data_IF_023017343010
#
_entry.id   IF_023017343010
#
_cell.length_a   1.000
_cell.length_b   1.000
_cell.length_c   1.000
_cell.angle_alpha   90.00
_cell.angle_beta   90.00
_cell.angle_gamma   90.00
#
_symmetry.space_group_name_H-M   'P 1'
#
loop_
_entity.id
_entity.type
_entity.pdbx_description
1 polymer ?
#
# COMPACT_ATOMS: atom_id res chain seq x y z
N UNK A 1 -54.29 4.88 2.34
CA UNK A 1 -53.31 5.31 1.54
C UNK A 1 -52.22 5.32 2.16
N UNK A 2 -51.17 4.62 1.95
CA UNK A 2 -49.92 4.70 2.62
C UNK A 2 -48.90 4.99 1.09
N UNK A 3 -48.04 6.40 1.15
CA UNK A 3 -47.56 6.56 -0.09
C UNK A 3 -46.11 5.86 0.30
N UNK A 4 -45.55 4.85 -0.76
CA UNK A 4 -44.25 4.48 -0.55
C UNK A 4 -43.09 5.43 -1.20
N UNK A 5 -42.42 5.89 -0.15
CA UNK A 5 -40.92 6.22 -0.42
C UNK A 5 -39.88 5.25 -1.27
N UNK A 6 -40.05 6.04 -2.91
CA UNK A 6 -38.90 4.84 -3.33
C UNK A 6 -37.52 5.71 -3.15
N UNK A 7 -36.59 4.65 -2.13
CA UNK A 7 -35.33 4.84 -1.72
C UNK A 7 -34.51 4.89 -3.15
N UNK A 8 -34.28 6.25 -4.00
CA UNK A 8 -33.34 6.52 -5.31
C UNK A 8 -32.07 5.29 -4.62
N UNK A 9 -30.92 4.25 -5.12
CA UNK A 9 -29.66 4.08 -4.55
C UNK A 9 -29.31 4.48 -5.58
N UNK A 10 -28.28 5.38 -5.33
CA UNK A 10 -27.17 5.76 -6.89
C UNK A 10 -26.62 4.62 -7.42
N UNK A 11 -27.01 4.76 -8.55
CA UNK A 11 -26.60 3.12 -9.30
C UNK A 11 -24.86 3.24 -9.65
N UNK A 12 -24.40 3.00 -9.03
CA UNK A 12 -22.82 2.97 -9.57
C UNK A 12 -22.87 1.72 -11.07
N UNK A 13 -22.62 2.93 -11.43
CA UNK A 13 -22.14 2.11 -13.06
C UNK A 13 -20.89 1.50 -12.79
N UNK A 14 -20.83 0.06 -12.25
CA UNK A 14 -19.83 -0.58 -12.50
C UNK A 14 -19.40 -0.78 -13.71
N UNK A 15 -18.65 -0.02 -14.55
CA UNK A 15 -17.82 0.08 -15.86
C UNK A 15 -16.79 -0.97 -15.33
N UNK A 16 -17.40 -2.37 -15.63
CA UNK A 16 -16.21 -3.67 -16.11
C UNK A 16 -15.37 -2.77 -17.49
N UNK A 17 -14.37 -2.70 -16.96
CA UNK A 17 -13.33 -2.37 -17.88
C UNK A 17 -13.00 -3.33 -18.81
N UNK A 18 -13.89 -3.56 -20.10
CA UNK A 18 -13.83 -4.48 -20.96
C UNK A 18 -12.56 -4.56 -21.68
N UNK A 19 -11.87 -5.79 -21.85
CA UNK A 19 -10.32 -6.46 -22.48
C UNK A 19 -10.29 -5.54 -24.01
N UNK A 20 -11.61 -4.84 -24.53
CA UNK A 20 -11.25 -4.40 -25.92
C UNK A 20 -10.66 -2.31 -25.19
N UNK A 21 -10.90 -2.26 -24.36
CA UNK A 21 -10.50 -0.70 -23.93
C UNK A 21 -8.80 -1.06 -24.10
N UNK A 22 -8.19 -2.07 -23.83
CA UNK A 22 -6.85 -2.11 -24.25
C UNK A 22 -5.80 -1.89 -25.48
N UNK A 23 -7.04 -2.46 -26.63
CA UNK A 23 -6.65 -2.18 -27.85
C UNK A 23 -6.88 -1.04 -28.48
N UNK A 24 -6.81 0.23 -27.94
CA UNK A 24 -7.28 1.56 -28.51
C UNK A 24 -6.26 2.33 -28.65
N UNK A 25 -4.94 2.21 -28.18
CA UNK A 25 -3.44 2.84 -28.33
C UNK A 25 -2.81 2.40 -29.25
N UNK A 26 -2.67 2.66 -30.55
CA UNK A 26 -1.62 2.38 -31.62
C UNK A 26 -0.14 2.08 -30.74
N UNK A 27 0.33 0.92 -30.43
CA UNK A 27 2.17 0.78 -29.83
C UNK A 27 2.60 1.77 -29.92
N UNK A 28 2.73 2.06 -31.30
CA UNK A 28 4.18 2.88 -31.50
C UNK A 28 3.69 4.42 -31.56
N UNK A 29 2.61 4.76 -30.82
CA UNK A 29 2.30 5.92 -30.27
C UNK A 29 2.44 6.37 -29.11
N UNK A 30 1.79 4.99 -28.35
CA UNK A 30 1.80 5.34 -26.42
C UNK A 30 3.33 5.98 -26.04
N UNK A 31 2.84 6.85 -25.01
CA UNK A 31 4.24 7.24 -24.69
C UNK A 31 4.43 6.54 -23.06
N UNK A 32 5.68 6.72 -22.88
CA UNK A 32 6.46 6.06 -21.78
C UNK A 32 5.37 6.83 -20.29
N UNK A 33 5.89 6.02 -19.12
CA UNK A 33 5.37 6.26 -17.95
C UNK A 33 5.67 8.03 -17.48
N UNK A 34 6.90 8.19 -17.51
CA UNK A 34 7.64 8.98 -17.42
C UNK A 34 7.18 10.30 -17.80
N UNK A 35 7.14 10.29 -19.56
CA UNK A 35 6.51 11.08 -20.53
C UNK A 35 5.04 11.65 -19.93
N UNK A 36 4.17 10.46 -20.20
CA UNK A 36 2.73 10.61 -19.73
C UNK A 36 2.83 11.39 -18.04
N UNK A 37 3.38 11.29 -17.03
CA UNK A 37 3.56 11.75 -15.74
C UNK A 37 4.16 13.45 -16.39
N UNK A 38 4.87 13.74 -16.81
CA UNK A 38 5.36 15.41 -17.51
C UNK A 38 3.98 15.51 -17.94
N UNK A 39 2.61 15.66 -18.97
CA UNK A 39 1.84 15.88 -19.05
C UNK A 39 0.64 16.23 -18.25
N UNK A 40 1.54 15.73 -17.31
CA UNK A 40 -0.47 15.69 -16.07
C UNK A 40 0.06 16.70 -15.35
N UNK A 41 -0.68 18.12 -15.29
CA UNK A 41 -0.36 18.58 -14.50
C UNK A 41 -0.74 18.79 -13.00
N UNK A 42 -2.23 17.52 -12.60
CA UNK A 42 -2.19 17.24 -11.45
C UNK A 42 -1.25 15.87 -10.93
N UNK A 43 -0.20 15.91 -11.82
CA UNK A 43 0.77 14.88 -11.20
C UNK A 43 2.25 16.26 -10.78
N UNK A 44 2.06 17.07 -10.79
CA UNK A 44 3.49 17.89 -10.38
C UNK A 44 4.23 17.85 -9.40
N UNK A 45 3.82 17.50 -7.90
CA UNK A 45 3.98 16.84 -7.33
C UNK A 45 5.14 15.56 -7.42
N UNK A 46 4.52 14.64 -7.81
CA UNK A 46 4.48 13.52 -8.25
C UNK A 46 5.60 13.21 -9.41
N UNK A 47 5.68 14.27 -10.15
CA UNK A 47 6.99 14.41 -11.43
C UNK A 47 8.27 14.93 -10.45
N UNK A 48 8.07 15.74 -9.72
CA UNK A 48 9.26 16.40 -8.80
C UNK A 48 10.01 15.16 -8.27
N UNK A 49 9.40 14.73 -7.86
CA UNK A 49 9.73 12.88 -6.97
C UNK A 49 10.33 11.93 -8.02
N UNK A 50 9.41 11.76 -9.18
CA UNK A 50 10.18 10.88 -10.23
C UNK A 50 11.63 11.61 -10.91
N UNK A 51 11.80 12.85 -10.96
CA UNK A 51 12.89 13.42 -11.50
C UNK A 51 14.19 13.15 -11.05
N UNK A 52 14.08 13.35 -9.56
CA UNK A 52 15.41 13.19 -8.33
C UNK A 52 15.51 11.33 -8.07
N UNK A 53 14.80 10.58 -8.62
CA UNK A 53 15.10 9.22 -8.32
C UNK A 53 15.61 8.24 -9.49
N UNK A 54 16.59 7.50 -9.37
CA UNK A 54 16.85 6.76 -10.31
C UNK A 54 16.09 5.55 -10.99
N UNK A 55 14.88 5.39 -10.24
CA UNK A 55 13.45 4.88 -10.68
C UNK A 55 12.87 5.71 -11.94
N UNK A 56 12.84 6.62 -11.69
CA UNK A 56 11.75 7.98 -12.65
C UNK A 56 12.68 8.04 -13.98
N UNK A 57 14.20 7.61 -13.59
CA UNK A 57 15.02 7.29 -15.45
C UNK A 57 14.33 6.13 -16.00
N UNK A 58 14.67 5.25 -15.26
CA UNK A 58 14.05 3.69 -15.92
C UNK A 58 12.80 3.61 -17.00
N UNK A 59 11.63 4.82 -15.82
CA UNK A 59 10.46 5.02 -16.13
C UNK A 59 9.73 5.71 -17.38
N UNK A 60 11.39 6.63 -17.72
CA UNK A 60 10.59 7.83 -18.82
C UNK A 60 11.81 7.16 -20.21
N UNK A 61 12.33 5.46 -19.76
CA UNK A 61 13.05 5.14 -20.98
C UNK A 61 12.19 4.06 -21.72
N UNK A 62 12.19 3.87 -22.85
CA UNK A 62 11.17 2.69 -23.24
C UNK A 62 12.32 1.43 -22.86
N UNK A 63 12.36 0.38 -22.04
CA UNK A 63 12.77 -0.31 -21.56
C UNK A 63 11.58 -1.88 -22.50
N UNK A 64 12.59 -2.83 -22.06
CA UNK A 64 11.72 -4.30 -21.76
C UNK A 64 10.58 -4.46 -21.13
N UNK A 65 11.05 -4.07 -19.73
CA UNK A 65 10.58 -4.12 -18.57
C UNK A 65 8.93 -3.42 -18.76
N UNK A 66 8.10 -4.05 -17.65
CA UNK A 66 6.55 -3.09 -17.43
C UNK A 66 6.62 -3.08 -16.66
N UNK A 67 5.87 -1.64 -16.11
CA UNK A 67 5.62 -1.28 -14.58
C UNK A 67 4.42 -1.10 -14.19
N UNK A 68 3.91 -1.24 -13.01
CA UNK A 68 2.53 -0.87 -12.49
C UNK A 68 2.98 0.81 -11.85
N UNK A 69 2.22 1.67 -11.86
CA UNK A 69 2.92 2.71 -10.84
C UNK A 69 1.61 3.57 -10.38
N UNK A 70 1.27 3.69 -9.04
CA UNK A 70 0.41 4.16 -8.25
C UNK A 70 0.98 5.50 -7.74
N UNK A 71 -0.10 6.67 -9.08
CA UNK A 71 1.05 7.95 -9.06
C UNK A 71 0.05 8.67 -7.93
N UNK A 72 0.30 9.56 -6.98
CA UNK A 72 -0.58 10.46 -6.04
C UNK A 72 -0.69 11.18 -7.25
N UNK A 73 -2.13 11.60 -6.67
CA UNK A 73 -2.63 13.38 -7.18
C UNK A 73 -1.58 14.24 -6.10
N UNK A 74 -1.65 16.22 -6.88
CA UNK A 74 -1.48 16.77 -6.02
C UNK A 74 -2.09 17.02 -4.57
N UNK A 75 -3.72 16.89 -4.76
CA UNK A 75 -4.14 16.67 -3.87
C UNK A 75 -3.99 15.67 -2.75
N UNK A 76 -2.83 14.43 -3.50
CA UNK A 76 -2.54 13.72 -2.17
C UNK A 76 -1.52 13.85 -1.05
N UNK A 77 -0.70 14.87 -2.14
CA UNK A 77 0.22 15.78 -0.97
C UNK A 77 0.07 16.08 -0.26
N UNK A 78 -1.20 17.02 -0.33
CA UNK A 78 -1.55 18.06 0.55
C UNK A 78 -2.14 17.75 1.79
N UNK A 79 -2.42 16.18 1.97
CA UNK A 79 -2.77 15.47 3.09
C UNK A 79 -1.28 14.96 3.97
N UNK A 80 -0.14 15.43 3.34
CA UNK A 80 0.96 15.52 4.48
C UNK A 80 1.20 16.00 5.29
N UNK A 81 2.08 15.96 6.51
CA UNK A 81 2.57 17.29 7.08
C UNK A 81 3.19 17.94 5.95
N UNK A 82 3.26 19.31 6.61
CA UNK A 82 3.80 20.25 6.14
C UNK A 82 5.18 20.38 5.80
N UNK A 83 6.06 20.78 5.07
CA UNK A 83 7.63 20.33 4.67
C UNK A 83 7.90 18.63 4.28
N UNK A 84 6.87 18.08 4.24
CA UNK A 84 7.11 16.48 4.10
C UNK A 84 8.09 16.43 2.57
N UNK A 85 7.11 17.24 1.76
CA UNK A 85 7.90 17.07 0.04
C UNK A 85 8.66 17.61 0.22
N UNK A 86 9.44 19.05 0.78
CA UNK A 86 10.77 19.40 0.80
C UNK A 86 12.01 18.69 1.67
N UNK A 87 11.16 18.13 2.35
CA UNK A 87 12.17 16.99 3.14
C UNK A 87 12.67 15.86 2.33
N UNK A 88 11.89 15.34 1.44
CA UNK A 88 11.93 14.36 0.64
C UNK A 88 12.93 14.90 -0.35
N UNK A 89 12.76 15.91 -0.86
CA UNK A 89 13.58 16.59 -1.98
C UNK A 89 14.37 16.89 -1.58
N UNK A 90 15.66 16.99 -0.30
CA UNK A 90 16.35 17.63 -0.11
C UNK A 90 17.39 16.52 -0.14
N UNK A 91 18.49 16.79 -1.23
CA UNK A 91 19.59 15.79 -1.46
C UNK A 91 20.14 15.22 -0.12
N UNK A 92 20.09 15.17 1.32
CA UNK A 92 20.24 14.28 2.08
C UNK A 92 19.50 13.43 2.93
N UNK A 93 18.40 13.46 2.11
CA UNK A 93 16.87 12.24 1.99
C UNK A 93 17.08 11.51 0.64
N UNK A 94 17.82 11.06 0.00
CA UNK A 94 17.53 10.61 -1.35
C UNK A 94 17.37 9.40 -1.23
N UNK A 95 17.88 8.46 0.02
CA UNK A 95 17.73 7.48 0.39
C UNK A 95 16.16 6.84 0.71
N UNK A 96 15.79 7.85 1.61
CA UNK A 96 14.25 8.08 1.75
C UNK A 96 13.58 8.21 0.46
N UNK A 97 14.14 9.34 -0.07
CA UNK A 97 13.05 9.67 -1.34
C UNK A 97 13.16 8.12 -2.10
N UNK A 98 14.06 7.47 -2.76
CA UNK A 98 14.25 6.62 -3.62
C UNK A 98 13.17 5.12 -2.31
N UNK A 99 13.25 5.13 -1.48
CA UNK A 99 12.49 4.57 -0.95
C UNK A 99 10.44 4.66 -0.98
N UNK A 100 10.30 6.11 -0.59
CA UNK A 100 8.82 6.47 -1.23
C UNK A 100 8.51 6.36 -2.45
N UNK A 101 9.25 6.88 -3.30
CA UNK A 101 9.18 6.43 -4.77
C UNK A 101 9.02 5.30 -5.38
N UNK A 102 9.96 4.31 -5.32
CA UNK A 102 9.98 3.36 -5.10
C UNK A 102 8.53 2.24 -4.76
N UNK A 103 7.92 2.53 -3.59
CA UNK A 103 6.65 2.03 -2.91
C UNK A 103 5.81 2.65 -3.36
N UNK A 104 5.72 3.38 -4.67
CA UNK A 104 5.07 3.36 -5.55
C UNK A 104 4.90 2.68 -6.66
N UNK A 105 6.09 2.21 -7.13
CA UNK A 105 6.24 1.36 -8.45
C UNK A 105 6.49 -0.18 -8.22
N UNK A 106 5.53 -0.96 -8.62
CA UNK A 106 5.78 -2.37 -9.39
C UNK A 106 6.40 -2.69 -10.42
N UNK A 107 7.80 -3.13 -10.64
CA UNK A 107 8.13 -4.37 -11.88
C UNK A 107 7.52 -5.27 -11.73
N UNK A 108 6.91 -5.36 -13.63
CA UNK A 108 6.20 -6.68 -13.62
C UNK A 108 7.21 -7.22 -14.89
N UNK A 109 7.43 -8.59 -14.74
CA UNK A 109 8.43 -9.31 -15.62
C UNK A 109 7.49 -9.32 -16.81
N UNK A 110 6.06 -9.32 -17.26
CA UNK A 110 5.27 -9.89 -18.13
C UNK A 110 4.32 -8.59 -18.45
N UNK A 111 3.28 -9.05 -19.58
CA UNK A 111 1.96 -7.63 -19.47
C UNK A 111 1.79 -6.75 -17.68
N UNK A 112 1.35 -5.72 -18.48
CA UNK A 112 0.84 -4.57 -16.89
C UNK A 112 -0.16 -5.52 -16.24
N UNK A 113 -0.10 -5.13 -14.83
CA UNK A 113 -0.83 -5.61 -14.04
C UNK A 113 -2.32 -5.24 -13.38
N UNK A 114 -3.31 -5.78 -15.07
CA UNK A 114 -4.98 -5.64 -14.14
C UNK A 114 -5.20 -5.91 -13.09
N UNK A 115 -4.93 -5.09 -12.20
CA UNK A 115 -5.59 -5.64 -10.53
C UNK A 115 -7.70 -5.37 -10.92
N UNK A 116 -8.22 -7.12 -10.86
CA UNK A 116 -8.87 -7.43 -10.98
C UNK A 116 -9.85 -7.42 -9.71
N UNK A 117 -9.25 -8.13 -8.65
CA UNK A 117 -9.45 -8.39 -7.28
C UNK A 117 -8.22 -7.71 -6.03
N UNK A 118 -8.84 -8.57 -5.01
CA UNK A 118 -8.16 -8.36 -3.58
C UNK A 118 -6.73 -9.12 -4.03
N UNK A 119 -5.51 -8.31 -3.86
CA UNK A 119 -4.33 -9.12 -4.16
C UNK A 119 -3.19 -8.52 -3.43
N UNK A 120 -2.05 -8.93 -3.11
CA UNK A 120 -0.79 -8.30 -2.31
C UNK A 120 -0.31 -8.08 -3.12
N UNK A 121 0.33 -7.10 -3.57
CA UNK A 121 1.62 -6.52 -4.33
C UNK A 121 2.88 -6.10 -3.53
N UNK A 122 3.98 -7.21 -4.25
CA UNK A 122 4.86 -6.72 -3.88
C UNK A 122 6.14 -5.43 -4.62
N UNK A 123 6.40 -4.07 -4.00
CA UNK A 123 6.94 -3.03 -4.64
C UNK A 123 8.21 -3.36 -5.20
N UNK A 124 8.83 -2.59 -5.97
CA UNK A 124 10.28 -2.72 -5.88
C UNK A 124 11.06 -2.27 -4.88
N UNK A 125 10.45 -2.03 -3.62
CA UNK A 125 11.24 -1.36 -2.15
C UNK A 125 11.23 -2.83 -1.63
N UNK A 126 10.41 -4.16 -2.37
CA UNK A 126 10.32 -5.46 -1.79
C UNK A 126 9.44 -5.44 -0.49
N UNK A 127 8.81 -4.36 -0.44
CA UNK A 127 7.78 -3.84 0.73
C UNK A 127 6.17 -4.56 -0.06
N UNK A 128 5.16 -5.39 1.02
CA UNK A 128 4.10 -5.27 0.47
C UNK A 128 2.74 -4.26 0.71
N UNK A 129 2.09 -4.46 -0.44
CA UNK A 129 0.86 -3.60 -0.12
C UNK A 129 -0.22 -4.50 -0.65
N UNK A 130 -1.24 -4.03 0.38
CA UNK A 130 -2.66 -4.88 -0.28
C UNK A 130 -3.26 -4.13 -1.06
N UNK A 131 -3.82 -4.56 -2.09
CA UNK A 131 -4.92 -4.29 -3.24
C UNK A 131 -6.33 -4.40 -3.24
N UNK A 132 -7.33 -3.61 -3.09
CA UNK A 132 -8.68 -3.97 -2.85
C UNK A 132 -9.47 -2.96 -4.20
N UNK A 133 -9.18 -3.84 -5.29
CA UNK A 133 -10.14 -3.47 -6.48
C UNK A 133 -11.63 -2.91 -6.41
N UNK A 134 -12.04 -3.87 -6.19
CA UNK A 134 -13.28 -3.98 -5.81
C UNK A 134 -13.63 -2.35 -4.83
N UNK A 135 -13.19 -2.79 -3.30
CA UNK A 135 -13.09 -0.90 -2.81
C UNK A 135 -12.77 0.28 -3.40
N UNK A 136 -12.17 0.14 -4.41
CA UNK A 136 -11.26 1.14 -5.02
C UNK A 136 -10.15 1.46 -4.23
N UNK A 137 -8.89 0.45 -3.76
CA UNK A 137 -7.60 0.54 -2.76
C UNK A 137 -6.85 0.08 -2.85
N UNK A 138 -5.98 1.11 -2.51
CA UNK A 138 -4.55 0.25 -2.53
C UNK A 138 -3.72 0.90 -1.37
N UNK A 139 -3.28 -0.27 0.20
CA UNK A 139 -2.88 0.32 1.32
C UNK A 139 -4.54 1.26 1.69
N UNK A 140 -3.99 2.41 1.90
CA UNK A 140 -5.03 3.39 2.49
C UNK A 140 -5.53 4.60 1.67
N UNK A 141 -4.82 4.31 0.18
CA UNK A 141 -5.10 5.47 -0.36
C UNK A 141 -5.90 4.69 -1.52
N UNK A 142 -7.02 5.76 -2.16
CA UNK A 142 -8.13 5.24 -3.08
C UNK A 142 -7.47 5.56 -4.20
N UNK A 143 -8.27 4.80 -5.35
CA UNK A 143 -7.98 5.13 -6.68
C UNK A 143 -8.88 6.11 -7.59
N UNK A 144 -8.76 7.30 -7.71
CA UNK A 144 -9.37 8.37 -8.22
C UNK A 144 -9.07 9.18 -9.53
N UNK A 145 -9.45 7.77 -10.48
CA UNK A 145 -10.10 7.98 -11.96
C UNK A 145 -9.29 6.90 -12.34
N UNK A 146 -9.30 7.24 -14.27
CA UNK A 146 -9.33 6.04 -14.58
C UNK A 146 -7.71 5.06 -15.05
N UNK A 147 -7.21 4.13 -15.35
CA UNK A 147 -6.37 3.35 -15.68
C UNK A 147 -5.76 3.79 -16.82
N UNK A 148 -4.48 4.63 -17.07
CA UNK A 148 -3.70 5.45 -18.02
C UNK A 148 -2.96 4.12 -18.66
N UNK A 149 -2.52 3.54 -19.72
CA UNK A 149 -2.03 2.71 -20.46
C UNK A 149 -0.78 3.72 -20.92
N UNK A 150 0.48 2.98 -20.73
CA UNK A 150 1.66 3.52 -21.21
C UNK A 150 2.43 2.45 -22.17
N UNK A 151 3.25 3.21 -23.09
CA UNK A 151 4.03 1.95 -23.48
C UNK A 151 4.80 0.94 -22.74
N UNK A 152 5.35 1.25 -21.58
CA UNK A 152 6.27 0.72 -20.61
C UNK A 152 5.90 0.52 -19.62
N UNK A 153 4.33 0.41 -19.30
CA UNK A 153 3.23 -0.32 -17.99
C UNK A 153 2.06 0.91 -18.03
N UNK A 154 1.38 0.82 -16.79
CA UNK A 154 0.59 1.50 -16.45
C UNK A 154 0.39 2.08 -15.24
N UNK A 155 -0.58 3.76 -15.03
CA UNK A 155 -0.22 4.69 -14.25
C UNK A 155 -1.87 4.62 -13.25
N UNK A 156 -1.90 3.86 -12.33
CA UNK A 156 -3.31 4.32 -11.55
C UNK A 156 -3.07 5.68 -10.57
N UNK A 157 -3.78 6.57 -10.87
CA UNK A 157 -3.81 7.65 -9.73
C UNK A 157 -4.16 7.65 -8.46
N UNK A 158 -3.50 8.41 -7.51
CA UNK A 158 -4.69 7.58 -5.78
C UNK A 158 -4.43 8.63 -5.24
N UNK A 159 -5.11 9.00 -4.24
CA UNK A 159 -6.01 10.48 -3.68
C UNK A 159 -4.91 10.51 -2.09
N UNK A 160 -3.88 9.57 -1.85
CA UNK A 160 -2.89 9.65 -0.75
C UNK A 160 -1.68 8.94 -0.65
N UNK A 161 -1.08 10.03 -0.54
CA UNK A 161 0.73 9.25 -1.00
C UNK A 161 1.00 8.20 -0.06
N UNK A 162 1.38 7.09 -1.33
CA UNK A 162 1.90 5.86 0.05
C UNK A 162 3.25 5.43 0.79
N UNK A 163 3.25 5.15 2.04
CA UNK A 163 4.28 5.08 2.96
C UNK A 163 5.08 4.38 3.27
N UNK A 164 5.87 3.96 3.01
CA UNK A 164 6.29 2.72 3.33
C UNK A 164 6.12 2.62 4.73
N UNK A 165 5.80 1.70 5.31
CA UNK A 165 6.12 1.77 6.71
C UNK A 165 7.64 0.83 7.27
N UNK A 166 8.40 1.54 8.16
CA UNK A 166 9.39 1.23 8.81
C UNK A 166 9.27 0.42 10.12
N UNK A 167 7.91 0.16 10.97
CA UNK A 167 7.63 -0.04 11.82
C UNK A 167 7.60 -1.93 11.17
N UNK A 168 8.02 -2.87 12.37
CA UNK A 168 7.84 -4.44 12.25
C UNK A 168 6.48 -4.43 12.65
N UNK A 169 6.25 -5.79 12.78
CA UNK A 169 5.40 -5.94 12.74
C UNK A 169 4.99 -5.94 14.43
N UNK A 170 5.56 -6.39 15.03
CA UNK A 170 5.46 -5.66 16.80
C UNK A 170 5.54 -4.62 16.84
N UNK A 171 5.73 -3.29 16.22
CA UNK A 171 5.75 -2.10 16.66
C UNK A 171 4.65 -1.96 15.99
N UNK A 172 3.79 -2.72 15.01
CA UNK A 172 2.58 -2.08 15.16
C UNK A 172 1.32 -2.63 15.75
N UNK A 173 1.57 -3.55 16.11
CA UNK A 173 0.79 -4.41 16.74
C UNK A 173 0.55 -3.42 18.27
N UNK A 174 2.07 -2.75 18.56
CA UNK A 174 2.18 -1.59 20.46
C UNK A 174 1.02 -0.83 19.90
N UNK A 175 1.16 -0.30 18.37
CA UNK A 175 0.69 0.87 18.01
C UNK A 175 -0.75 1.30 17.76
N UNK A 176 -1.41 -0.21 17.68
CA UNK A 176 -2.62 -0.36 17.03
C UNK A 176 -3.37 -0.20 18.87
N UNK A 177 -2.91 -0.63 19.97
CA UNK A 177 -3.62 -0.39 20.96
C UNK A 177 -4.71 -0.96 21.32
N UNK A 178 -5.32 -2.44 20.49
CA UNK A 178 -6.20 -2.97 21.13
C UNK A 178 -5.39 -4.84 21.23
N UNK A 179 -4.31 -4.60 21.18
CA UNK A 179 -3.51 -6.12 20.85
C UNK A 179 -2.40 -6.23 22.22
N UNK A 180 -3.25 -5.08 23.52
CA UNK A 180 -1.59 -5.05 24.59
C UNK A 180 -1.75 -6.30 25.42
N UNK A 181 -3.05 -6.97 25.52
CA UNK A 181 -2.44 -8.56 25.91
C UNK A 181 -1.52 -9.39 25.05
N UNK A 182 -1.81 -9.22 23.93
CA UNK A 182 -0.98 -10.14 23.08
C UNK A 182 0.15 -9.65 22.92
N UNK A 183 0.65 -8.26 22.81
CA UNK A 183 2.01 -7.76 22.91
C UNK A 183 2.86 -7.92 24.20
N UNK A 184 1.82 -7.77 25.28
CA UNK A 184 2.71 -8.24 26.60
C UNK A 184 3.11 -9.90 26.19
N UNK A 185 2.00 -10.48 26.25
CA UNK A 185 2.29 -11.67 26.31
C UNK A 185 3.86 -12.53 24.93
N UNK A 186 3.75 -11.80 24.19
CA UNK A 186 5.02 -11.51 23.08
C UNK A 186 6.71 -11.15 24.23
N UNK A 187 6.28 -9.98 24.58
CA UNK A 187 7.61 -10.13 25.53
C UNK A 187 7.84 -10.74 26.41
N UNK A 188 6.89 -11.26 27.25
CA UNK A 188 7.36 -12.20 27.96
C UNK A 188 8.27 -13.50 28.08
N UNK A 189 7.50 -14.06 26.50
CA UNK A 189 7.81 -15.01 26.07
C UNK A 189 8.80 -14.89 25.62
N UNK A 190 9.82 -16.09 25.15
CA UNK A 190 11.54 -16.24 24.94
C UNK A 190 10.94 -16.15 23.26
N UNK A 191 10.25 -16.21 22.67
CA UNK A 191 10.37 -15.88 21.34
C UNK A 191 9.55 -14.59 21.01
N UNK A 192 9.62 -13.42 21.74
CA UNK A 192 9.97 -12.14 21.83
C UNK A 192 10.50 -11.13 20.93
N UNK A 193 12.19 -11.93 21.04
CA UNK A 193 13.02 -11.23 20.78
C UNK A 193 13.24 -12.05 18.93
N UNK A 194 12.66 -12.99 18.66
CA UNK A 194 12.09 -13.08 17.07
C UNK A 194 11.46 -13.06 16.49
N UNK A 195 10.33 -12.21 17.13
CA UNK A 195 8.94 -11.34 17.25
C UNK A 195 10.16 -9.96 16.49
N UNK A 196 10.63 -9.37 16.90
CA UNK A 196 11.21 -7.79 16.91
C UNK A 196 12.49 -8.46 15.89
N UNK A 197 13.07 -8.92 15.43
CA UNK A 197 13.59 -9.49 14.36
C UNK A 197 13.59 -10.56 12.95
N UNK A 198 12.21 -10.05 13.39
CA UNK A 198 11.51 -11.29 12.21
C UNK A 198 12.09 -10.48 10.54
N UNK A 199 12.65 -10.67 9.31
CA UNK A 199 13.03 -10.50 8.23
C UNK A 199 12.27 -11.12 7.54
N UNK A 200 11.15 -10.93 7.10
CA UNK A 200 11.07 -11.61 6.15
C UNK A 200 9.31 -11.73 6.17
N UNK A 201 8.48 -12.48 5.33
CA UNK A 201 7.11 -12.22 5.14
C UNK A 201 6.85 -13.17 6.29
N UNK A 202 5.92 -12.76 6.68
CA UNK A 202 5.33 -13.54 8.48
C UNK A 202 3.32 -13.13 8.07
N UNK A 203 3.17 -13.84 8.44
CA UNK A 203 1.18 -13.96 8.73
C UNK A 203 1.46 -14.19 10.25
N UNK A 204 0.48 -13.13 10.68
CA UNK A 204 0.18 -13.58 12.16
C UNK A 204 -1.42 -13.31 12.67
N UNK A 205 -1.80 -14.23 12.99
CA UNK A 205 -3.02 -14.09 13.21
C UNK A 205 -3.18 -13.93 15.14
N UNK A 206 -3.08 -12.36 15.04
CA UNK A 206 -3.04 -11.68 16.54
C UNK A 206 -4.89 -11.77 17.38
N UNK A 207 -4.82 -12.16 18.96
CA UNK A 207 -5.73 -12.15 18.89
C UNK A 207 -5.86 -10.70 19.89
N UNK A 208 -7.33 -9.79 19.48
CA UNK A 208 -7.91 -9.00 20.20
C UNK A 208 -7.64 -8.72 21.86
N UNK A 209 -7.67 -7.87 22.46
CA UNK A 209 -7.98 -7.74 24.17
C UNK A 209 -9.20 -8.37 24.56
N UNK A 210 -10.38 -7.29 23.27
CA UNK A 210 -11.26 -8.58 23.66
C UNK A 210 -11.80 -9.85 23.69
N UNK A 211 -10.89 -10.60 22.84
CA UNK A 211 -10.72 -12.12 22.73
C UNK A 211 -10.10 -12.22 23.89
N UNK A 212 -9.05 -12.34 24.22
CA UNK A 212 -8.36 -12.53 25.71
C UNK A 212 -9.62 -12.37 26.55
N UNK A 213 -10.82 -10.97 26.79
CA UNK A 213 -11.81 -11.00 27.82
C UNK A 213 -12.71 -11.98 27.84
N UNK A 214 -12.74 -12.63 26.61
CA UNK A 214 -13.27 -14.16 26.49
C UNK A 214 -13.13 -15.41 27.42
N UNK A 215 -11.22 -15.36 27.56
CA UNK A 215 -11.21 -16.00 28.31
C UNK A 215 -11.72 -16.25 30.37
N UNK A 216 -11.19 -17.35 30.83
CA UNK A 216 -11.61 -17.22 32.43
C UNK A 216 -10.48 -16.42 32.55
N UNK A 217 -10.75 -15.75 34.02
CA UNK A 217 -9.90 -14.61 34.84
C UNK A 217 -8.69 -15.48 35.20
N UNK A 218 -8.72 -16.47 35.60
CA UNK A 218 -7.68 -17.43 36.00
C UNK A 218 -6.64 -18.50 34.74
N UNK A 219 -7.65 -18.66 33.92
CA UNK A 219 -6.67 -18.70 32.59
C UNK A 219 -6.21 -17.46 32.35
N UNK A 220 -6.80 -16.51 32.27
CA UNK A 220 -5.60 -15.12 31.65
C UNK A 220 -4.50 -15.00 32.75
N UNK A 221 -4.93 -14.63 33.97
CA UNK A 221 -3.66 -14.57 35.30
C UNK A 221 -2.65 -15.71 34.77
N UNK A 222 -2.95 -17.04 34.42
CA UNK A 222 -2.08 -18.13 34.69
C UNK A 222 -1.12 -18.02 33.65
N UNK A 223 -1.65 -17.00 32.73
CA UNK A 223 -0.84 -17.78 30.72
C UNK A 223 0.67 -16.68 31.29
N UNK A 224 0.65 -15.47 32.46
CA UNK A 224 1.76 -14.78 32.72
C UNK A 224 2.44 -14.69 33.84
N UNK A 225 2.32 -15.99 34.70
CA UNK A 225 3.08 -16.84 35.60
C UNK A 225 4.06 -17.53 35.11
N UNK A 226 5.77 -16.59 35.49
CA UNK A 226 6.82 -17.34 35.08
C UNK A 226 6.84 -19.38 35.15
N UNK A 227 6.11 -19.53 36.23
CA UNK A 227 5.81 -21.22 35.96
C UNK A 227 5.71 -21.43 34.55
N UNK A 228 4.46 -20.72 33.95
CA UNK A 228 3.87 -21.47 32.63
C UNK A 228 4.72 -20.71 31.53
N UNK A 229 5.71 -20.20 31.16
CA UNK A 229 6.45 -19.06 30.13
C UNK A 229 6.28 -20.46 29.36
N UNK A 230 6.81 -21.47 29.31
CA UNK A 230 5.89 -22.54 27.36
C UNK A 230 4.78 -22.62 27.04
N UNK A 231 3.57 -22.36 28.06
CA UNK A 231 2.18 -22.32 27.43
C UNK A 231 2.40 -21.17 26.69
N UNK A 232 3.11 -20.19 26.76
CA UNK A 232 2.75 -18.76 26.08
C UNK A 232 3.68 -19.08 24.46
N UNK A 233 4.17 -20.37 24.42
CA UNK A 233 5.07 -20.79 23.08
C UNK A 233 4.32 -21.64 22.05
N UNK A 234 3.07 -22.55 23.09
CA UNK A 234 1.92 -23.07 21.94
C UNK A 234 0.77 -22.57 21.55
#
# INVERSE_FOLDING_TARGET
MKSLSVITLPIFVLLAVSPSIIQAANPAEAKTIGRTVREMPELSNFLQLLEKTGIGSTLSESTSASYTVFAPIDAAFKKLPKGTVETLLDPRNDDRLEEVFGFHVKEVSEAPIFIEKYTILRMTTRQFISVNYSKGMIGDARFTGEVIPCSNGVIYLIDTVLTPTTDDLFQRLQKDGRFTIFTKAITASRQGKLFQNMHGLYTTFAPTDDAFKKLPVKVLESLFLPENDERLED
#
